data_IF_501540632708
#
_entry.id   IF_501540632708
#
_cell.length_a   1.000
_cell.length_b   1.000
_cell.length_c   1.000
_cell.angle_alpha   90.00
_cell.angle_beta   90.00
_cell.angle_gamma   90.00
#
_symmetry.space_group_name_H-M   'P 1'
#
loop_
_entity.id
_entity.type
_entity.pdbx_description
1 polymer ?
#
# COMPACT_ATOMS: atom_id res chain seq x y z
N UNK A 1 -29.90 16.92 26.53
CA UNK A 1 -28.68 17.59 27.33
C UNK A 1 -28.48 17.07 28.77
N UNK A 2 -29.58 16.76 29.19
CA UNK A 2 -29.49 16.20 31.32
C UNK A 2 -29.38 15.30 31.17
N UNK A 3 -28.94 13.98 30.45
CA UNK A 3 -28.55 12.93 30.73
C UNK A 3 -26.78 12.67 30.93
N UNK A 4 -26.08 13.56 30.13
CA UNK A 4 -24.66 13.81 29.96
C UNK A 4 -24.35 13.74 31.73
N UNK A 5 -24.68 14.98 32.11
CA UNK A 5 -24.57 15.59 33.54
C UNK A 5 -24.77 14.75 34.52
N UNK A 6 -26.07 14.03 34.47
CA UNK A 6 -26.59 13.10 35.61
C UNK A 6 -25.40 11.92 35.08
N UNK A 7 -24.85 10.92 34.46
CA UNK A 7 -24.07 10.20 34.33
C UNK A 7 -22.70 10.42 34.69
N UNK A 8 -22.42 11.30 34.32
CA UNK A 8 -20.60 12.48 34.96
C UNK A 8 -21.27 12.06 36.34
N UNK A 9 -21.78 12.96 37.39
CA UNK A 9 -22.01 12.39 38.26
C UNK A 9 -22.09 11.40 38.99
N UNK A 10 -23.10 10.48 38.82
CA UNK A 10 -23.20 9.43 38.50
C UNK A 10 -22.07 8.24 38.74
N UNK A 11 -20.75 8.64 37.76
CA UNK A 11 -20.07 7.97 37.80
C UNK A 11 -19.00 8.62 38.47
N UNK A 12 -18.55 9.71 38.90
CA UNK A 12 -17.62 10.40 39.84
C UNK A 12 -18.22 10.05 40.87
N UNK A 13 -19.85 10.44 41.31
CA UNK A 13 -19.88 9.39 43.05
C UNK A 13 -19.24 7.77 43.27
N UNK A 14 -19.72 7.09 41.98
CA UNK A 14 -19.00 5.55 42.26
C UNK A 14 -18.07 5.07 42.36
N UNK A 15 -17.27 5.94 41.15
CA UNK A 15 -15.97 5.92 40.86
C UNK A 15 -14.59 6.71 41.59
N UNK A 16 -15.28 7.95 42.27
CA UNK A 16 -13.93 8.58 42.58
C UNK A 16 -14.43 9.23 43.68
N UNK A 17 -14.66 8.45 44.87
CA UNK A 17 -14.78 9.08 46.31
C UNK A 17 -14.22 10.16 46.68
N UNK A 18 -14.47 10.91 47.28
CA UNK A 18 -13.65 12.15 47.59
C UNK A 18 -13.33 13.24 46.04
N UNK A 19 -13.84 13.43 44.84
CA UNK A 19 -13.69 14.08 44.38
C UNK A 19 -13.82 15.51 44.17
N UNK A 20 -14.47 15.57 44.78
CA UNK A 20 -15.00 17.29 45.13
C UNK A 20 -13.57 17.88 45.78
N UNK A 21 -13.04 16.89 46.66
CA UNK A 21 -11.64 17.73 47.38
C UNK A 21 -10.56 18.50 46.36
N UNK A 22 -10.46 17.08 45.51
CA UNK A 22 -9.49 16.94 44.78
C UNK A 22 -9.91 18.07 43.71
N UNK A 23 -11.16 18.69 42.97
CA UNK A 23 -11.71 19.84 42.67
C UNK A 23 -11.53 20.76 43.45
N UNK A 24 -11.57 20.96 44.69
CA UNK A 24 -11.84 22.17 45.56
C UNK A 24 -10.37 22.49 45.64
N UNK A 25 -9.19 21.58 45.96
CA UNK A 25 -7.66 21.62 45.81
C UNK A 25 -7.08 22.67 44.54
N UNK A 26 -7.56 21.37 43.02
CA UNK A 26 -7.13 22.42 41.87
C UNK A 26 -8.11 24.00 41.60
N UNK A 27 -8.86 24.41 42.46
CA UNK A 27 -9.48 25.53 42.26
C UNK A 27 -8.72 26.28 43.11
N UNK A 28 -8.10 25.90 44.46
CA UNK A 28 -7.19 26.63 45.71
C UNK A 28 -5.98 27.09 44.93
N UNK A 29 -5.56 25.82 44.09
CA UNK A 29 -3.71 25.61 43.85
C UNK A 29 -3.30 26.72 42.06
N UNK A 30 -5.09 27.26 41.17
CA UNK A 30 -5.38 27.57 40.52
C UNK A 30 -5.26 27.44 39.23
N UNK A 31 -5.36 25.62 39.45
CA UNK A 31 -5.06 24.57 38.26
C UNK A 31 -6.29 24.26 37.86
N UNK A 32 -6.40 24.11 36.17
CA UNK A 32 -7.38 23.61 35.71
C UNK A 32 -7.65 22.49 36.22
N UNK A 33 -9.21 22.27 36.15
CA UNK A 33 -9.36 20.52 36.12
C UNK A 33 -10.12 19.81 34.62
N UNK A 34 -9.33 19.05 34.96
CA UNK A 34 -9.31 18.19 33.45
C UNK A 34 -10.24 16.46 33.51
N UNK A 35 -10.75 15.89 32.70
CA UNK A 35 -11.50 14.84 32.44
C UNK A 35 -10.53 13.62 32.62
N UNK A 36 -9.07 13.84 32.35
CA UNK A 36 -8.45 12.81 32.64
C UNK A 36 -8.00 12.58 33.80
N UNK A 37 -7.98 13.38 34.77
CA UNK A 37 -7.89 13.40 36.38
C UNK A 37 -9.52 12.13 36.90
N UNK A 38 -10.02 11.86 36.77
CA UNK A 38 -11.25 11.24 36.39
C UNK A 38 -11.98 9.92 35.61
N UNK A 39 -11.01 9.48 35.16
CA UNK A 39 -11.51 7.76 34.20
C UNK A 39 -11.13 6.90 35.36
N UNK A 40 -11.82 5.51 35.09
CA UNK A 40 -12.20 4.59 35.64
C UNK A 40 -10.69 3.86 35.43
N UNK A 41 -10.08 3.24 36.43
CA UNK A 41 -9.30 2.61 36.43
C UNK A 41 -8.87 1.40 35.58
N UNK A 42 -10.46 0.64 35.45
CA UNK A 42 -10.55 -0.65 34.72
C UNK A 42 -10.66 -0.32 33.40
N UNK A 43 -11.19 1.03 33.05
CA UNK A 43 -11.29 1.56 31.29
C UNK A 43 -10.26 2.01 31.15
N UNK A 44 -9.40 2.52 32.26
CA UNK A 44 -8.05 3.22 31.37
C UNK A 44 -7.09 1.78 31.51
N UNK A 45 -7.05 0.72 31.96
CA UNK A 45 -6.37 -0.89 32.14
C UNK A 45 -6.64 -1.41 30.63
N UNK A 46 -7.65 -0.94 30.52
CA UNK A 46 -8.39 -1.75 29.06
C UNK A 46 -7.73 -1.24 28.16
N UNK A 47 -7.68 0.58 27.75
CA UNK A 47 -7.43 0.71 26.95
C UNK A 47 -5.93 0.82 26.72
N UNK A 48 -5.50 0.87 27.86
CA UNK A 48 -3.79 0.63 27.65
C UNK A 48 -3.42 -0.80 27.21
N UNK A 49 -3.81 -2.10 27.30
CA UNK A 49 -3.95 -3.57 26.77
C UNK A 49 -3.92 -3.12 25.34
N UNK A 50 -5.16 -2.81 24.99
CA UNK A 50 -5.49 -2.54 24.04
C UNK A 50 -4.81 -1.57 22.76
N UNK A 51 -4.05 -0.90 23.53
CA UNK A 51 -3.19 0.10 22.76
C UNK A 51 -1.79 -0.48 22.88
N UNK A 52 -1.57 -1.40 23.53
CA UNK A 52 -0.24 -2.44 23.36
C UNK A 52 -0.28 -3.20 22.32
N UNK A 53 -1.65 -4.25 22.48
CA UNK A 53 -1.82 -5.51 21.21
C UNK A 53 -2.12 -4.48 19.84
N UNK A 54 -2.84 -3.38 19.90
CA UNK A 54 -2.57 -2.90 18.35
C UNK A 54 -1.65 -2.03 18.01
N UNK A 55 -0.85 -1.29 18.72
CA UNK A 55 -0.09 -0.57 17.96
C UNK A 55 1.37 -0.93 18.20
N UNK A 56 1.82 -1.91 18.88
CA UNK A 56 2.96 -2.94 18.83
C UNK A 56 2.94 -4.14 18.44
N UNK A 57 1.44 -4.62 17.82
CA UNK A 57 1.19 -5.97 17.15
C UNK A 57 1.52 -6.98 18.42
N UNK A 58 0.76 -6.82 19.47
CA UNK A 58 1.22 -7.90 20.96
C UNK A 58 0.63 -8.94 20.63
N UNK A 59 1.16 -9.88 20.84
CA UNK A 59 0.60 -11.27 20.46
C UNK A 59 -0.60 -11.69 22.11
N UNK A 60 -1.73 -11.92 21.78
CA UNK A 60 -2.57 -12.05 22.70
C UNK A 60 -2.44 -13.30 23.72
N UNK A 61 -1.30 -14.49 23.55
CA UNK A 61 -0.69 -15.25 23.99
C UNK A 61 -0.12 -14.49 25.39
N UNK A 62 0.57 -13.57 24.73
CA UNK A 62 1.55 -12.91 25.63
C UNK A 62 0.75 -12.23 26.63
N UNK A 63 -0.61 -11.74 26.48
CA UNK A 63 -1.23 -10.89 27.42
C UNK A 63 -1.94 -12.23 28.58
N UNK A 64 -1.68 -13.25 28.40
CA UNK A 64 -2.21 -14.40 29.09
C UNK A 64 -1.15 -14.83 30.17
N UNK A 65 0.39 -14.44 29.76
CA UNK A 65 1.64 -14.79 30.19
C UNK A 65 1.98 -14.03 31.34
N UNK A 66 1.68 -15.15 32.55
CA UNK A 66 2.38 -14.57 34.27
C UNK A 66 3.09 -13.38 34.20
N UNK A 67 4.40 -13.61 32.91
CA UNK A 67 5.92 -12.70 33.67
C UNK A 67 5.74 -11.42 32.74
N UNK A 68 4.97 -11.35 31.84
CA UNK A 68 4.33 -10.12 31.13
C UNK A 68 3.19 -9.04 32.01
N UNK A 69 2.73 -10.09 32.72
CA UNK A 69 1.26 -9.55 33.23
C UNK A 69 2.14 -8.69 34.50
N UNK A 70 3.11 -9.36 35.36
CA UNK A 70 4.06 -8.42 36.25
C UNK A 70 4.94 -7.52 36.42
N UNK A 71 4.84 -7.84 35.19
CA UNK A 71 6.02 -6.59 34.23
C UNK A 71 5.56 -5.26 33.36
N UNK A 72 4.10 -5.65 33.60
CA UNK A 72 3.24 -4.54 33.34
C UNK A 72 2.58 -3.31 34.16
N UNK A 73 2.59 -1.87 34.05
CA UNK A 73 2.01 -1.16 35.12
C UNK A 73 0.65 -1.15 35.50
N UNK A 74 -0.14 -1.75 34.60
CA UNK A 74 -1.85 -1.59 33.78
C UNK A 74 -2.47 -2.74 34.70
N UNK A 75 -3.41 -2.79 35.49
CA UNK A 75 -4.10 -4.29 35.98
C UNK A 75 -4.35 -5.38 35.25
N UNK A 76 -4.30 -6.18 36.00
CA UNK A 76 -3.83 -7.74 35.11
C UNK A 76 -5.00 -7.49 34.24
N UNK A 77 -4.94 -8.64 32.87
CA UNK A 77 -6.07 -9.01 32.29
C UNK A 77 -5.86 -9.91 31.46
N UNK A 78 -6.87 -10.78 31.00
CA UNK A 78 -6.83 -11.91 30.12
C UNK A 78 -7.07 -12.14 28.31
N UNK A 79 -6.73 -12.34 27.40
CA UNK A 79 -6.85 -12.37 26.33
C UNK A 79 -8.34 -12.44 25.53
N UNK A 80 -9.22 -13.41 26.78
CA UNK A 80 -10.84 -13.65 26.55
C UNK A 80 -11.61 -12.04 27.36
N UNK A 81 -11.21 -11.97 28.19
CA UNK A 81 -11.63 -10.57 28.65
C UNK A 81 -11.84 -9.17 28.01
N UNK A 82 -9.91 -9.23 27.19
CA UNK A 82 -9.35 -7.93 26.53
C UNK A 82 -10.28 -7.96 25.13
N UNK A 83 -10.17 -9.14 24.64
CA UNK A 83 -10.92 -9.52 23.59
C UNK A 83 -12.83 -9.23 23.26
N UNK A 84 -13.06 -9.46 24.32
CA UNK A 84 -15.03 -9.25 24.49
C UNK A 84 -14.99 -7.68 24.61
N UNK A 85 -13.98 -6.98 25.77
CA UNK A 85 -13.94 -5.54 25.55
C UNK A 85 -13.56 -4.84 24.23
N UNK A 86 -12.53 -5.47 23.31
CA UNK A 86 -12.56 -4.91 22.24
C UNK A 86 -13.46 -5.19 21.13
N UNK A 87 -14.65 -5.70 21.23
CA UNK A 87 -15.83 -6.03 20.38
C UNK A 87 -16.50 -5.07 21.14
N UNK A 88 -16.70 -5.25 22.49
CA UNK A 88 -17.55 -4.20 23.10
C UNK A 88 -17.83 -2.56 23.17
N UNK A 89 -16.32 -2.60 22.58
CA UNK A 89 -15.52 -1.23 22.09
C UNK A 89 -15.98 -0.61 20.85
N UNK A 90 -16.04 -2.00 19.99
CA UNK A 90 -16.81 -1.40 18.08
C UNK A 90 -18.17 -0.98 18.45
N UNK A 91 -19.21 -1.56 19.22
CA UNK A 91 -20.47 -1.17 19.56
C UNK A 91 -20.41 0.33 19.83
N UNK A 92 -19.08 0.75 20.94
CA UNK A 92 -19.55 2.62 21.08
C UNK A 92 -18.60 3.33 19.77
N UNK A 93 -17.68 2.67 19.15
CA UNK A 93 -16.54 3.64 17.67
C UNK A 93 -17.75 3.47 16.65
N UNK A 94 -18.47 2.65 16.37
CA UNK A 94 -19.45 2.39 15.14
C UNK A 94 -20.74 3.52 15.00
N UNK A 95 -21.62 3.90 15.86
CA UNK A 95 -21.99 5.25 16.34
C UNK A 95 -20.99 6.53 15.41
N UNK A 96 -20.20 6.25 16.21
CA UNK A 96 -19.22 7.59 16.22
C UNK A 96 -18.92 7.81 14.70
N UNK A 97 -18.51 6.66 14.05
CA UNK A 97 -18.20 6.59 12.83
C UNK A 97 -19.55 7.34 11.94
N UNK A 98 -20.56 6.28 11.96
CA UNK A 98 -21.71 6.66 11.84
C UNK A 98 -22.17 8.50 11.35
N UNK A 99 -22.17 9.23 12.23
CA UNK A 99 -21.93 10.72 12.31
C UNK A 99 -21.06 11.44 11.63
N UNK A 100 -19.58 10.74 11.72
CA UNK A 100 -18.19 10.92 11.18
C UNK A 100 -18.33 11.31 9.58
N UNK A 101 -19.26 9.78 9.14
CA UNK A 101 -19.79 9.57 7.94
C UNK A 101 -20.75 10.42 7.08
N UNK A 102 -21.70 10.99 8.03
CA UNK A 102 -22.98 11.15 7.81
C UNK A 102 -23.32 12.71 6.56
N UNK A 103 -23.68 12.78 5.38
CA UNK A 103 -23.84 13.61 4.33
C UNK A 103 -22.34 13.67 4.09
N UNK A 104 -20.91 12.66 4.40
CA UNK A 104 -20.32 13.07 3.43
C UNK A 104 -20.18 12.42 2.19
N UNK A 105 -19.21 13.09 1.47
CA UNK A 105 -18.96 12.63 -0.12
C UNK A 105 -17.80 11.40 0.49
N UNK A 106 -17.61 10.23 -0.12
CA UNK A 106 -16.73 9.60 0.09
C UNK A 106 -16.02 8.43 -0.86
N UNK A 107 -14.79 8.51 -1.15
CA UNK A 107 -14.02 7.46 -1.75
C UNK A 107 -13.91 6.00 -1.10
N UNK A 108 -14.28 4.69 -1.81
CA UNK A 108 -14.17 3.63 -1.16
C UNK A 108 -13.07 3.09 -1.56
N UNK A 109 -12.40 2.62 -0.93
CA UNK A 109 -10.43 1.98 -0.62
C UNK A 109 -10.84 0.59 -0.59
N UNK A 110 -10.18 -0.53 -1.28
CA UNK A 110 -9.98 -1.48 -1.07
C UNK A 110 -8.97 -2.07 -1.61
N UNK A 111 -8.47 -3.07 -0.29
CA UNK A 111 -7.51 -4.11 -1.27
C UNK A 111 -7.83 -5.78 -0.91
N UNK A 112 -7.25 -6.37 -1.82
CA UNK A 112 -7.39 -8.04 -1.91
C UNK A 112 -6.34 -8.65 -1.34
N UNK A 113 -6.19 -9.13 -0.25
CA UNK A 113 -4.60 -10.08 -0.21
C UNK A 113 -5.02 -11.60 0.11
N UNK A 114 -4.05 -12.28 -0.30
CA UNK A 114 -3.88 -13.79 -0.22
C UNK A 114 -2.94 -14.26 0.66
N UNK A 115 -3.61 -15.21 1.10
CA UNK A 115 -2.53 -15.84 2.42
C UNK A 115 -2.53 -16.77 2.86
N UNK A 116 -1.94 -17.97 2.93
CA UNK A 116 -2.03 -19.43 3.89
C UNK A 116 -3.21 -20.41 2.52
N UNK A 117 -3.97 -19.82 1.64
CA UNK A 117 -5.04 -20.23 1.26
C UNK A 117 -6.26 -19.07 1.19
N UNK A 118 -6.49 -17.84 2.53
CA UNK A 118 -7.14 -17.57 2.73
C UNK A 118 -7.19 -16.27 1.99
N UNK A 119 -8.17 -15.74 0.84
CA UNK A 119 -8.36 -14.16 0.50
C UNK A 119 -9.16 -13.55 1.78
N UNK A 120 -8.71 -12.14 1.75
CA UNK A 120 -9.00 -11.38 2.20
C UNK A 120 -9.10 -9.86 2.04
N UNK A 121 -10.39 -9.31 2.06
CA UNK A 121 -10.67 -8.12 1.33
C UNK A 121 -10.49 -6.74 2.78
N UNK A 122 -9.47 -6.05 2.70
CA UNK A 122 -9.02 -4.50 3.37
C UNK A 122 -10.52 -3.57 3.11
N UNK A 123 -10.98 -3.11 3.30
CA UNK A 123 -11.90 -2.23 3.09
C UNK A 123 -11.38 -0.76 3.80
N UNK A 124 -11.76 0.07 3.31
CA UNK A 124 -11.40 1.70 3.83
C UNK A 124 -12.39 2.58 3.35
N UNK A 125 -12.51 3.84 4.14
CA UNK A 125 -13.17 4.71 3.60
C UNK A 125 -12.75 6.01 3.51
N UNK A 126 -12.66 7.19 2.72
CA UNK A 126 -11.83 8.10 2.38
C UNK A 126 -12.57 9.22 2.54
N UNK A 127 -12.86 10.43 2.95
CA UNK A 127 -13.42 11.03 3.34
C UNK A 127 -12.68 12.61 3.61
N UNK A 128 -12.65 14.24 3.03
CA UNK A 128 -12.28 15.49 3.08
C UNK A 128 -11.83 15.44 5.05
N UNK A 129 -12.11 14.52 5.92
CA UNK A 129 -12.04 14.03 6.94
C UNK A 129 -10.55 13.28 7.33
N UNK A 130 -9.96 12.58 6.34
CA UNK A 130 -8.97 11.56 6.38
C UNK A 130 -9.64 10.56 5.72
N UNK A 131 -9.15 9.15 6.26
CA UNK A 131 -9.26 7.80 5.99
C UNK A 131 -9.18 7.30 7.15
N UNK A 132 -10.18 5.96 6.86
CA UNK A 132 -11.10 5.00 7.89
C UNK A 132 -10.74 3.79 7.57
N UNK A 133 -9.76 2.70 8.43
CA UNK A 133 -10.14 1.43 8.15
C UNK A 133 -11.39 1.12 8.45
N UNK A 134 -12.18 0.36 8.08
CA UNK A 134 -13.79 0.10 8.16
C UNK A 134 -13.71 -1.68 8.87
N UNK A 135 -12.82 -2.52 8.11
CA UNK A 135 -13.01 -3.88 8.26
C UNK A 135 -11.95 -4.45 7.66
N UNK A 136 -11.19 -5.62 7.70
CA UNK A 136 -10.56 -6.97 7.58
C UNK A 136 -11.69 -7.97 7.54
N UNK A 137 -12.08 -8.88 6.33
CA UNK A 137 -12.27 -10.25 6.18
C UNK A 137 -12.29 -11.41 4.84
N UNK A 138 -12.09 -12.31 5.70
CA UNK A 138 -11.83 -13.44 4.90
C UNK A 138 -13.05 -13.67 4.23
N UNK A 139 -13.33 -14.07 2.68
CA UNK A 139 -14.64 -14.82 2.23
C UNK A 139 -14.15 -16.17 2.63
N UNK A 140 -15.37 -16.75 3.45
CA UNK A 140 -15.96 -18.00 4.21
C UNK A 140 -16.01 -19.19 3.14
N UNK A 141 -16.49 -18.88 1.89
CA UNK A 141 -16.35 -19.72 0.77
C UNK A 141 -15.10 -19.46 -0.15
N UNK A 142 -14.02 -20.02 -0.33
CA UNK A 142 -13.19 -19.90 -1.10
C UNK A 142 -13.51 -20.84 -2.69
N UNK A 143 -14.52 -21.34 -2.78
CA UNK A 143 -14.79 -21.49 -3.95
C UNK A 143 -15.39 -20.79 -5.08
N UNK A 144 -15.87 -19.45 -4.42
CA UNK A 144 -16.61 -18.20 -5.14
C UNK A 144 -15.63 -17.10 -4.50
N UNK A 145 -15.13 -16.55 -5.25
CA UNK A 145 -14.73 -14.82 -5.09
C UNK A 145 -14.83 -14.04 -6.22
N UNK A 146 -16.14 -14.21 -6.66
CA UNK A 146 -16.80 -13.13 -7.85
C UNK A 146 -16.88 -12.01 -7.85
N UNK A 147 -17.22 -10.72 -8.81
CA UNK A 147 -17.57 -9.46 -8.38
C UNK A 147 -18.76 -9.48 -7.45
N UNK A 148 -19.82 -10.35 -7.71
CA UNK A 148 -21.28 -10.64 -7.24
C UNK A 148 -20.97 -10.61 -5.29
N UNK A 149 -20.11 -11.59 -5.18
CA UNK A 149 -19.71 -11.90 -3.33
C UNK A 149 -18.90 -10.46 -2.44
N UNK A 150 -18.14 -9.90 -3.94
CA UNK A 150 -17.24 -8.82 -3.12
C UNK A 150 -18.43 -7.44 -3.40
N UNK A 151 -19.48 -7.21 -4.38
CA UNK A 151 -20.30 -6.20 -4.56
C UNK A 151 -21.27 -6.77 -2.78
N UNK A 152 -21.60 -7.41 -2.59
CA UNK A 152 -22.44 -8.00 -1.31
C UNK A 152 -21.71 -7.97 0.41
N UNK A 153 -20.39 -8.08 0.40
CA UNK A 153 -20.02 -7.60 1.29
C UNK A 153 -19.88 -6.26 1.54
N UNK A 154 -19.37 -5.55 0.12
CA UNK A 154 -19.26 -4.28 0.21
C UNK A 154 -20.41 -3.69 0.47
N UNK A 155 -21.64 -4.11 0.08
CA UNK A 155 -23.26 -3.66 0.49
C UNK A 155 -23.40 -3.77 2.19
N UNK A 156 -22.72 -4.71 2.68
CA UNK A 156 -23.07 -5.08 4.38
C UNK A 156 -22.60 -3.73 5.09
N UNK A 157 -21.23 -3.81 4.42
CA UNK A 157 -20.19 -2.83 5.07
C UNK A 157 -20.62 -1.46 5.12
N UNK A 158 -21.25 -1.30 3.74
CA UNK A 158 -21.70 0.64 3.74
C UNK A 158 -22.81 0.61 4.36
N UNK A 159 -24.03 -0.65 4.58
CA UNK A 159 -25.22 -0.35 5.21
C UNK A 159 -25.26 -0.52 7.27
N UNK A 160 -23.77 -1.06 7.45
CA UNK A 160 -23.50 -1.04 8.64
C UNK A 160 -22.74 0.71 9.56
N UNK A 161 -22.05 1.13 7.88
CA UNK A 161 -21.35 2.45 8.38
C UNK A 161 -22.38 3.45 8.33
N UNK A 162 -23.65 3.04 7.42
CA UNK A 162 -24.49 4.35 7.01
C UNK A 162 -24.45 5.05 5.54
N UNK A 163 -23.74 4.69 4.83
CA UNK A 163 -22.53 5.17 4.11
C UNK A 163 -23.74 5.39 2.84
N UNK A 164 -24.28 6.10 2.17
CA UNK A 164 -25.07 6.41 0.90
C UNK A 164 -24.42 6.11 -0.23
N UNK A 165 -24.91 5.17 -0.99
CA UNK A 165 -24.41 4.78 -2.33
C UNK A 165 -24.70 6.10 -3.20
N UNK A 166 -25.31 7.34 -2.95
CA UNK A 166 -25.20 8.75 -3.96
C UNK A 166 -24.21 9.30 -3.24
N UNK A 167 -23.43 9.39 -2.15
CA UNK A 167 -22.37 10.28 -1.86
C UNK A 167 -21.13 9.52 -1.91
N UNK A 168 -21.20 8.19 -2.81
CA UNK A 168 -19.85 7.36 -3.53
C UNK A 168 -19.52 8.31 -4.76
N UNK A 169 -18.61 8.57 -4.73
CA UNK A 169 -17.56 9.64 -5.41
C UNK A 169 -16.61 8.33 -6.77
N UNK A 170 -16.26 7.55 -6.15
CA UNK A 170 -15.30 6.80 -6.74
C UNK A 170 -14.71 5.53 -6.15
N UNK A 171 -14.57 4.33 -6.44
CA UNK A 171 -13.65 3.12 -6.09
C UNK A 171 -12.11 3.47 -6.27
N UNK A 172 -11.41 2.94 -5.39
CA UNK A 172 -9.72 2.98 -5.53
C UNK A 172 -9.66 1.43 -5.08
N UNK A 173 -8.97 0.67 -5.86
CA UNK A 173 -8.44 -0.41 -5.44
C UNK A 173 -7.46 -0.78 -6.82
N UNK A 174 -7.11 -2.08 -6.65
CA UNK A 174 -6.00 -2.43 -7.60
C UNK A 174 -6.75 -2.94 -9.25
N UNK A 175 -5.77 -2.85 -10.04
CA UNK A 175 -6.22 -2.97 -11.24
C UNK A 175 -6.81 -4.25 -12.38
N UNK A 176 -7.13 -4.92 -11.05
CA UNK A 176 -7.52 -6.80 -11.39
C UNK A 176 -9.48 -6.47 -12.17
N UNK A 177 -9.27 -7.08 -13.07
CA UNK A 177 -10.74 -7.68 -13.79
C UNK A 177 -11.72 -7.71 -12.76
N UNK A 178 -11.97 -8.31 -11.63
CA UNK A 178 -12.94 -8.84 -10.87
C UNK A 178 -13.00 -7.31 -10.30
N UNK A 179 -12.13 -6.69 -9.89
CA UNK A 179 -12.52 -4.94 -9.54
C UNK A 179 -12.98 -3.70 -10.48
N UNK A 180 -12.47 -3.75 -11.62
CA UNK A 180 -12.86 -3.24 -12.72
C UNK A 180 -14.51 -3.96 -13.56
N UNK A 181 -15.03 -4.57 -12.91
CA UNK A 181 -15.89 -5.28 -13.17
C UNK A 181 -17.08 -4.71 -11.65
N UNK A 182 -16.65 -5.13 -10.56
CA UNK A 182 -17.44 -4.25 -9.52
C UNK A 182 -17.37 -3.11 -9.87
N UNK A 183 -16.67 -2.14 -9.93
CA UNK A 183 -16.94 -0.81 -10.87
C UNK A 183 -17.75 -0.89 -11.56
N UNK A 184 -17.94 -1.07 -12.91
CA UNK A 184 -19.01 -1.14 -13.67
C UNK A 184 -20.03 -1.58 -13.22
N UNK A 185 -20.51 -2.81 -12.53
CA UNK A 185 -22.04 -3.42 -11.61
C UNK A 185 -22.55 -2.19 -10.73
N UNK A 186 -21.46 -1.34 -10.09
CA UNK A 186 -21.92 -0.29 -8.63
C UNK A 186 -22.12 0.81 -9.28
N UNK A 187 -21.66 1.08 -11.25
CA UNK A 187 -21.83 2.40 -11.93
C UNK A 187 -20.96 3.50 -10.70
N UNK A 188 -20.02 3.14 -10.70
CA UNK A 188 -18.73 3.91 -9.99
C UNK A 188 -18.04 4.31 -10.85
N UNK A 189 -17.12 5.75 -11.34
CA UNK A 189 -15.78 5.51 -10.77
C UNK A 189 -14.81 4.57 -10.44
N UNK A 190 -13.86 4.23 -11.35
CA UNK A 190 -12.22 3.51 -10.21
C UNK A 190 -10.80 4.02 -11.04
N UNK A 191 -10.38 4.69 -9.80
CA UNK A 191 -8.86 4.76 -9.43
C UNK A 191 -8.16 3.58 -9.32
N UNK A 192 -7.24 3.02 -10.25
CA UNK A 192 -6.84 1.97 -10.21
C UNK A 192 -5.45 2.45 -9.98
N UNK A 193 -4.87 0.76 -8.93
CA UNK A 193 -3.63 1.53 -8.10
C UNK A 193 -2.53 1.58 -8.85
N UNK A 194 -1.86 3.03 -8.85
CA UNK A 194 -0.87 3.33 -9.80
C UNK A 194 0.69 2.01 -9.55
N UNK A 195 0.91 1.76 -7.98
CA UNK A 195 1.71 0.64 -7.91
C UNK A 195 1.42 -0.41 -8.50
N UNK A 196 0.11 -1.19 -8.68
CA UNK A 196 0.17 -1.92 -9.12
C UNK A 196 0.25 -2.23 -10.59
N UNK A 197 -0.29 -0.99 -11.14
CA UNK A 197 -0.14 -0.59 -12.63
C UNK A 197 1.34 -0.86 -12.91
N UNK A 198 1.93 0.05 -11.96
CA UNK A 198 3.24 -0.09 -12.60
C UNK A 198 4.61 -1.02 -12.51
N UNK A 199 3.68 -2.38 -11.36
CA UNK A 199 4.50 -3.12 -11.15
C UNK A 199 3.75 -4.11 -12.26
N UNK A 200 3.01 -4.43 -13.04
CA UNK A 200 3.07 -4.83 -14.73
C UNK A 200 3.59 -4.36 -15.36
N UNK A 201 3.74 -2.95 -15.81
CA UNK A 201 4.51 -2.45 -16.67
C UNK A 201 5.76 -3.12 -16.22
N UNK A 202 6.89 -2.56 -15.90
CA UNK A 202 7.64 -3.52 -15.00
C UNK A 202 7.84 -5.02 -15.30
N UNK A 203 6.95 -6.01 -14.82
CA UNK A 203 7.09 -7.10 -15.10
C UNK A 203 7.46 -7.49 -16.32
N UNK A 204 6.48 -6.81 -17.46
CA UNK A 204 6.91 -6.92 -18.99
C UNK A 204 8.33 -6.48 -19.27
N UNK A 205 8.81 -4.83 -19.04
CA UNK A 205 10.37 -4.89 -19.25
C UNK A 205 10.80 -6.33 -18.97
N UNK A 206 10.82 -6.62 -17.82
CA UNK A 206 11.89 -7.73 -17.31
C UNK A 206 11.73 -8.76 -18.39
N UNK A 207 11.13 -9.18 -18.76
CA UNK A 207 10.50 -10.35 -19.41
C UNK A 207 11.38 -10.70 -20.41
N UNK A 208 11.78 -9.43 -20.99
CA UNK A 208 13.17 -9.26 -22.21
C UNK A 208 14.29 -9.76 -21.41
N UNK A 209 14.51 -9.34 -20.34
CA UNK A 209 15.75 -9.59 -19.78
C UNK A 209 15.75 -10.99 -18.67
N UNK A 210 14.54 -12.01 -19.00
CA UNK A 210 14.53 -12.92 -18.03
C UNK A 210 15.77 -13.94 -18.07
N UNK A 211 16.33 -14.04 -18.97
CA UNK A 211 17.04 -15.36 -19.52
C UNK A 211 18.76 -14.89 -18.58
N UNK A 212 19.04 -13.41 -18.56
CA UNK A 212 20.02 -12.78 -17.62
C UNK A 212 19.93 -12.95 -16.12
N UNK A 213 18.87 -12.60 -15.67
CA UNK A 213 18.50 -12.68 -14.51
C UNK A 213 18.13 -13.94 -13.84
N UNK A 214 17.40 -14.74 -14.42
CA UNK A 214 17.24 -16.18 -14.28
C UNK A 214 19.07 -16.79 -13.92
N UNK A 215 20.20 -16.29 -14.63
CA UNK A 215 21.64 -16.73 -14.33
C UNK A 215 21.94 -15.82 -13.33
N UNK A 216 21.98 -15.06 -12.97
CA UNK A 216 22.40 -14.13 -12.25
C UNK A 216 21.37 -14.80 -10.36
N UNK A 217 20.64 -15.09 -10.83
CA UNK A 217 19.63 -15.60 -9.79
C UNK A 217 20.11 -17.26 -9.47
N UNK A 218 20.67 -18.25 -10.47
CA UNK A 218 20.94 -19.36 -10.43
C UNK A 218 22.49 -19.19 -9.19
N UNK A 219 23.40 -18.64 -9.84
CA UNK A 219 24.43 -17.60 -9.20
C UNK A 219 24.65 -17.74 -7.85
N UNK A 220 23.62 -16.38 -7.22
CA UNK A 220 23.11 -16.14 -6.13
C UNK A 220 22.54 -17.86 -5.22
N UNK A 221 22.21 -18.39 -6.12
CA UNK A 221 21.70 -20.27 -5.27
C UNK A 221 22.74 -20.58 -5.35
N UNK A 222 24.05 -21.10 -5.63
CA UNK A 222 25.03 -21.40 -5.73
C UNK A 222 26.00 -20.64 -4.55
N UNK A 223 26.17 -19.60 -4.54
CA UNK A 223 26.68 -18.66 -3.81
C UNK A 223 26.37 -19.06 -1.68
N UNK A 224 25.17 -19.73 -1.78
CA UNK A 224 24.95 -19.98 -0.97
C UNK A 224 25.13 -21.22 0.17
N UNK A 225 26.07 -21.90 -0.51
CA UNK A 225 26.77 -23.15 0.18
C UNK A 225 27.67 -22.75 0.76
N UNK A 226 27.63 -23.28 2.31
CA UNK A 226 28.42 -23.61 3.27
C UNK A 226 30.22 -23.32 2.71
N UNK A 227 30.36 -24.82 1.57
CA UNK A 227 32.05 -23.81 1.45
C UNK A 227 31.93 -23.12 0.71
N UNK A 228 31.05 -22.46 -0.51
CA UNK A 228 31.36 -21.38 -0.73
C UNK A 228 31.36 -19.83 -0.23
N UNK A 229 30.10 -20.25 0.95
CA UNK A 229 30.52 -18.52 2.03
C UNK A 229 31.42 -18.66 2.66
N UNK A 230 31.91 -20.09 2.76
CA UNK A 230 33.48 -19.62 3.39
C UNK A 230 34.48 -19.34 2.93
N UNK A 231 34.84 -19.38 1.79
CA UNK A 231 35.85 -18.90 0.67
C UNK A 231 35.26 -17.15 0.67
N UNK A 232 34.40 -16.97 0.67
CA UNK A 232 33.91 -15.38 0.32
C UNK A 232 34.25 -14.98 1.57
N UNK A 233 34.27 -15.28 2.64
CA UNK A 233 34.64 -14.93 4.15
C UNK A 233 35.76 -14.70 4.32
N UNK A 234 36.37 -15.44 3.88
CA UNK A 234 37.99 -15.68 4.08
C UNK A 234 38.63 -14.90 2.93
N UNK A 235 38.08 -14.65 1.96
CA UNK A 235 38.53 -12.93 1.16
C UNK A 235 37.82 -11.72 1.99
N UNK A 236 37.10 -11.59 2.51
CA UNK A 236 36.74 -10.76 3.61
C UNK A 236 35.16 -9.87 2.73
N UNK A 237 34.90 -11.04 2.28
CA UNK A 237 33.20 -10.94 1.76
C UNK A 237 32.18 -10.93 3.09
N UNK A 238 32.16 -10.09 3.88
CA UNK A 238 31.07 -9.95 4.58
C UNK A 238 28.84 -10.30 4.63
N UNK A 239 28.96 -10.48 2.99
CA UNK A 239 28.16 -10.11 3.04
C UNK A 239 26.68 -11.44 2.03
N UNK A 240 25.69 -11.77 2.44
CA UNK A 240 25.34 -13.07 1.92
C UNK A 240 24.32 -12.93 0.81
N UNK A 241 24.05 -14.14 0.09
CA UNK A 241 23.66 -14.01 -1.03
C UNK A 241 21.74 -13.59 -0.72
N UNK A 242 21.55 -12.89 -1.42
CA UNK A 242 19.71 -12.88 -1.34
C UNK A 242 18.90 -14.02 -1.89
N UNK A 243 17.57 -14.71 -1.16
CA UNK A 243 17.00 -15.55 -2.09
C UNK A 243 15.90 -14.87 -2.61
N UNK A 244 15.43 -15.38 -3.42
CA UNK A 244 14.34 -14.65 -3.84
C UNK A 244 13.37 -15.00 -3.49
N UNK A 245 12.87 -14.29 -2.46
CA UNK A 245 11.25 -14.24 -1.89
C UNK A 245 10.48 -13.85 -2.58
N UNK A 246 9.55 -14.22 -3.29
CA UNK A 246 8.21 -13.83 -3.58
C UNK A 246 8.18 -12.48 -5.13
N UNK A 247 7.01 -12.91 -6.16
CA UNK A 247 6.46 -12.22 -6.95
C UNK A 247 6.10 -10.99 -6.82
N UNK A 248 7.17 -9.73 -6.34
CA UNK A 248 7.13 -8.42 -7.03
C UNK A 248 8.27 -8.16 -7.78
N UNK A 249 8.67 -7.82 -8.46
CA UNK A 249 9.96 -7.16 -9.19
C UNK A 249 11.10 -6.29 -8.58
N UNK A 250 10.68 -5.60 -7.54
CA UNK A 250 11.75 -5.25 -6.51
C UNK A 250 12.91 -6.27 -5.88
N UNK A 251 12.16 -7.34 -5.33
CA UNK A 251 13.33 -8.76 -5.64
C UNK A 251 13.89 -9.08 -6.82
N UNK A 252 13.95 -8.53 -7.61
CA UNK A 252 14.54 -8.82 -8.60
C UNK A 252 15.79 -7.83 -8.74
N UNK A 253 15.50 -6.77 -8.48
CA UNK A 253 16.27 -5.78 -8.27
C UNK A 253 17.37 -6.18 -7.31
N UNK A 254 16.75 -6.07 -6.02
CA UNK A 254 17.71 -6.40 -4.78
C UNK A 254 18.58 -7.90 -5.52
N UNK A 255 18.42 -8.73 -5.71
CA UNK A 255 19.38 -9.81 -6.73
C UNK A 255 20.20 -9.84 -7.47
N UNK A 256 19.75 -8.48 -8.40
CA UNK A 256 20.99 -7.60 -9.48
C UNK A 256 22.15 -6.51 -8.65
N UNK A 257 21.40 -5.90 -7.81
CA UNK A 257 22.01 -5.06 -6.88
C UNK A 257 23.07 -5.98 -6.23
N UNK A 258 22.75 -6.94 -5.50
CA UNK A 258 23.63 -7.60 -4.85
C UNK A 258 24.49 -8.85 -5.61
N UNK A 259 24.38 -8.78 -7.00
CA UNK A 259 25.36 -9.36 -7.79
C UNK A 259 26.67 -8.36 -8.41
N UNK A 260 26.18 -7.13 -8.18
CA UNK A 260 27.60 -6.00 -8.43
C UNK A 260 28.13 -6.10 -7.12
N UNK A 261 27.84 -6.07 -6.13
CA UNK A 261 28.78 -6.33 -4.82
C UNK A 261 29.25 -7.82 -4.28
N UNK A 262 28.75 -8.89 -5.14
CA UNK A 262 29.73 -9.97 -5.38
C UNK A 262 30.41 -9.52 -6.65
N UNK A 263 30.44 -9.54 -7.38
CA UNK A 263 31.21 -9.17 -8.55
C UNK A 263 32.69 -9.08 -8.54
N UNK A 264 33.33 -8.30 -7.90
CA UNK A 264 35.16 -8.38 -7.37
C UNK A 264 35.06 -9.55 -7.23
N UNK A 265 34.30 -10.54 -6.50
CA UNK A 265 34.62 -12.11 -5.60
C UNK A 265 34.51 -13.09 -6.66
N UNK A 266 33.86 -13.09 -7.85
CA UNK A 266 33.49 -13.88 -8.71
C UNK A 266 34.57 -14.94 -9.33
N UNK A 267 35.60 -14.17 -9.70
CA UNK A 267 36.75 -14.72 -9.84
C UNK A 267 37.53 -16.19 -9.29
N UNK A 268 37.19 -16.00 -7.83
CA UNK A 268 37.80 -17.37 -7.06
C UNK A 268 36.82 -18.41 -7.27
N UNK A 269 35.73 -18.39 -8.16
CA UNK A 269 35.05 -19.68 -8.56
C UNK A 269 35.16 -19.84 -10.09
N UNK A 270 36.21 -19.65 -10.77
CA UNK A 270 36.22 -19.87 -12.05
C UNK A 270 36.94 -21.12 -12.40
N UNK A 271 37.18 -21.79 -11.10
CA UNK A 271 37.73 -23.59 -11.11
C UNK A 271 36.99 -24.05 -10.66
N UNK A 272 35.79 -23.79 -10.09
CA UNK A 272 35.00 -24.53 -8.87
C UNK A 272 33.82 -25.44 -9.62
N UNK A 273 34.23 -26.67 -10.51
CA UNK A 273 33.21 -27.68 -10.92
C UNK A 273 32.29 -28.49 -10.04
N UNK A 274 32.35 -27.69 -8.78
CA UNK A 274 31.67 -28.89 -7.81
C UNK A 274 30.05 -28.77 -7.88
N UNK A 275 29.42 -30.00 -8.65
CA UNK A 275 27.80 -29.94 -8.63
C UNK A 275 27.31 -30.09 -7.03
N UNK A 276 26.25 -30.03 -6.89
CA UNK A 276 25.62 -30.01 -5.36
C UNK A 276 25.28 -31.15 -5.14
N UNK A 277 25.14 -31.98 -4.41
CA UNK A 277 25.67 -33.38 -4.02
C UNK A 277 24.13 -33.87 -3.99
N UNK A 278 23.39 -33.05 -3.61
CA UNK A 278 21.66 -33.72 -3.21
C UNK A 278 20.33 -33.07 -4.41
N UNK A 279 19.99 -34.30 -5.44
CA UNK A 279 19.31 -33.64 -5.99
C UNK A 279 17.74 -34.58 -5.63
N UNK A 280 16.61 -34.24 -5.42
CA UNK A 280 15.88 -35.19 -5.45
C UNK A 280 15.60 -35.72 -6.99
N UNK A 281 14.69 -36.92 -7.04
CA UNK A 281 14.70 -37.31 -7.71
C UNK A 281 13.72 -36.85 -9.10
N UNK A 282 13.01 -36.30 -7.96
CA UNK A 282 11.52 -35.07 -8.67
C UNK A 282 12.47 -33.80 -9.41
N UNK A 283 13.80 -33.39 -9.12
CA UNK A 283 14.41 -32.63 -9.24
C UNK A 283 14.23 -32.20 -11.10
N UNK A 284 13.82 -31.16 -11.60
CA UNK A 284 13.90 -30.64 -12.90
C UNK A 284 14.97 -30.68 -13.79
N UNK A 285 15.17 -31.30 -14.65
CA UNK A 285 16.68 -31.14 -15.71
C UNK A 285 17.32 -29.64 -16.06
N UNK A 286 16.63 -28.34 -15.42
CA UNK A 286 16.64 -27.22 -15.10
C UNK A 286 17.62 -26.81 -14.18
N UNK A 287 17.20 -27.92 -13.03
CA UNK A 287 17.90 -27.44 -11.62
C UNK A 287 19.24 -26.83 -11.63
N UNK A 288 19.60 -25.79 -11.36
CA UNK A 288 21.02 -25.27 -10.90
C UNK A 288 21.85 -26.11 -10.24
N UNK A 289 21.07 -26.86 -9.18
CA UNK A 289 22.12 -28.15 -8.38
C UNK A 289 22.74 -29.09 -9.33
N UNK A 290 22.41 -29.08 -10.76
CA UNK A 290 22.86 -30.09 -11.65
C UNK A 290 24.25 -29.54 -12.16
N UNK A 291 24.38 -28.51 -12.42
CA UNK A 291 24.94 -27.39 -13.07
C UNK A 291 26.29 -26.94 -11.99
N UNK A 292 27.67 -26.58 -12.72
CA UNK A 292 28.90 -26.38 -11.49
C UNK A 292 28.49 -24.76 -11.55
N UNK A 293 29.40 -24.10 -10.52
CA UNK A 293 29.08 -23.04 -10.36
C UNK A 293 29.44 -21.97 -11.68
N UNK A 294 30.44 -22.22 -12.49
CA UNK A 294 31.34 -21.19 -13.30
C UNK A 294 30.38 -21.42 -14.67
N UNK A 295 29.38 -22.43 -14.86
CA UNK A 295 28.50 -22.52 -15.33
C UNK A 295 27.36 -20.49 -15.81
N UNK A 296 27.42 -20.31 -14.60
CA UNK A 296 26.39 -19.43 -13.97
C UNK A 296 27.01 -18.08 -13.87
N UNK A 297 28.60 -18.10 -14.31
CA UNK A 297 28.84 -16.48 -13.95
C UNK A 297 29.01 -15.92 -15.33
N UNK A 298 28.83 -14.76 -15.42
CA UNK A 298 28.74 -13.74 -16.29
C UNK A 298 29.72 -13.73 -17.08
N UNK A 299 29.87 -13.74 -18.46
CA UNK A 299 31.07 -13.40 -19.13
C UNK A 299 30.92 -11.89 -19.36
N UNK A 300 31.83 -11.01 -19.69
CA UNK A 300 32.05 -9.70 -19.30
C UNK A 300 30.90 -9.01 -20.65
N UNK A 301 30.28 -9.31 -21.58
CA UNK A 301 29.52 -8.91 -22.60
C UNK A 301 28.23 -8.89 -21.23
N UNK A 302 27.94 -10.26 -20.89
CA UNK A 302 26.73 -10.32 -19.97
C UNK A 302 26.79 -9.23 -18.84
N UNK A 303 27.63 -9.26 -17.73
CA UNK A 303 28.30 -8.30 -16.92
C UNK A 303 27.77 -7.10 -17.30
N UNK A 304 28.04 -6.26 -18.65
CA UNK A 304 27.56 -4.80 -19.21
C UNK A 304 26.23 -4.73 -19.21
N UNK A 305 25.45 -6.20 -19.72
CA UNK A 305 24.26 -5.98 -20.00
C UNK A 305 23.32 -5.95 -18.70
N UNK A 306 23.95 -6.82 -17.50
CA UNK A 306 23.48 -6.63 -15.83
C UNK A 306 23.80 -4.85 -15.64
N UNK A 307 24.74 -4.71 -16.18
CA UNK A 307 24.68 -3.19 -15.48
C UNK A 307 23.94 -2.16 -15.66
N UNK A 308 24.07 -1.85 -17.46
CA UNK A 308 22.75 -1.12 -18.11
C UNK A 308 21.51 -1.34 -17.59
N UNK A 309 20.94 -2.86 -17.46
CA UNK A 309 19.98 -3.45 -16.72
C UNK A 309 19.76 -2.83 -15.53
N UNK A 310 20.94 -2.83 -14.56
CA UNK A 310 21.04 -2.51 -13.15
C UNK A 310 20.41 -1.17 -13.26
N UNK A 311 21.08 -0.14 -13.68
CA UNK A 311 21.07 1.10 -13.93
C UNK A 311 18.87 1.51 -14.40
N UNK A 312 18.55 1.19 -14.97
CA UNK A 312 17.46 0.98 -15.58
C UNK A 312 16.41 0.31 -14.37
N UNK A 313 16.84 -0.60 -13.47
CA UNK A 313 15.87 -0.87 -12.64
C UNK A 313 15.78 0.06 -11.35
N UNK A 314 16.98 0.28 -11.42
CA UNK A 314 17.24 1.74 -10.28
C UNK A 314 15.97 3.06 -10.25
N UNK A 315 16.14 3.41 -12.02
CA UNK A 315 14.88 4.24 -12.29
C UNK A 315 13.47 3.96 -11.83
N UNK A 316 13.38 2.68 -12.47
CA UNK A 316 12.07 2.14 -12.21
C UNK A 316 11.62 1.75 -10.24
N UNK A 317 12.76 1.48 -9.71
CA UNK A 317 12.52 1.22 -8.20
C UNK A 317 12.58 2.59 -7.18
N UNK A 318 13.19 3.75 -8.03
CA UNK A 318 12.90 5.00 -7.31
C UNK A 318 11.43 5.19 -7.51
N UNK A 319 10.71 5.36 -9.03
CA UNK A 319 9.16 5.60 -8.83
C UNK A 319 8.74 4.56 -8.58
N UNK A 320 8.84 3.60 -8.28
CA UNK A 320 7.86 2.82 -7.10
C UNK A 320 7.87 2.93 -5.89
N UNK A 321 8.81 3.44 -5.25
CA UNK A 321 8.98 3.84 -3.78
C UNK A 321 7.92 5.30 -3.86
N UNK A 322 8.13 6.36 -4.44
CA UNK A 322 7.51 7.29 -4.95
C UNK A 322 6.24 6.94 -5.12
N UNK A 323 5.95 6.10 -5.58
CA UNK A 323 4.39 5.87 -5.76
C UNK A 323 3.29 4.97 -4.21
N UNK A 324 4.54 4.50 -3.64
CA UNK A 324 4.20 4.29 -2.63
C UNK A 324 4.30 4.91 -1.06
N UNK A 325 4.17 6.33 -1.50
CA UNK A 325 4.56 7.26 -0.36
C UNK A 325 3.16 7.90 0.22
N UNK A 326 2.88 8.26 1.63
CA UNK A 326 1.73 9.09 1.90
C UNK A 326 1.28 9.88 1.56
N UNK A 327 2.21 10.66 0.76
CA UNK A 327 1.63 12.36 -0.07
C UNK A 327 1.11 12.38 -1.63
N UNK A 328 1.35 10.88 -2.18
CA UNK A 328 1.10 11.02 -3.21
C UNK A 328 -0.14 11.16 -3.38
N UNK A 329 -0.52 12.33 -4.79
CA UNK A 329 -1.63 12.27 -5.34
C UNK A 329 -1.64 11.81 -6.66
N UNK A 330 -2.77 12.59 -7.41
CA UNK A 330 -3.07 11.54 -8.95
C UNK A 330 -2.38 12.85 -9.92
N UNK A 331 -1.97 14.02 -9.70
CA UNK A 331 -1.56 14.64 -10.31
C UNK A 331 0.70 14.11 -10.71
N UNK A 332 0.78 13.88 -9.05
CA UNK A 332 1.87 13.24 -8.59
C UNK A 332 2.53 11.83 -9.50
N UNK A 333 1.46 11.19 -9.60
CA UNK A 333 1.08 9.66 -10.38
C UNK A 333 1.29 10.08 -11.96
N UNK A 334 0.67 10.68 -12.32
CA UNK A 334 0.74 11.03 -13.63
C UNK A 334 2.21 12.06 -14.05
N UNK A 335 2.81 12.75 -13.75
CA UNK A 335 3.91 13.44 -13.58
C UNK A 335 4.78 12.24 -13.36
N UNK A 336 5.11 11.30 -12.27
CA UNK A 336 5.99 10.11 -12.89
C UNK A 336 5.71 9.13 -14.11
N UNK A 337 4.63 8.50 -14.23
CA UNK A 337 3.97 8.22 -15.38
C UNK A 337 4.38 8.99 -16.45
N UNK A 338 4.53 9.72 -16.99
CA UNK A 338 5.22 10.56 -17.84
C UNK A 338 6.44 10.37 -18.31
N UNK A 339 7.00 10.93 -16.62
CA UNK A 339 8.76 10.88 -16.64
C UNK A 339 8.74 9.69 -16.86
N UNK A 340 8.56 8.24 -16.36
CA UNK A 340 8.96 7.36 -16.99
C UNK A 340 8.91 6.52 -18.53
N UNK A 341 7.30 7.05 -19.27
CA UNK A 341 7.09 6.71 -20.46
C UNK A 341 8.43 7.28 -21.15
N UNK A 342 8.71 8.50 -20.71
CA UNK A 342 9.88 8.88 -21.25
C UNK A 342 11.23 8.51 -21.65
N UNK A 343 11.91 7.81 -20.29
CA UNK A 343 12.87 6.98 -20.62
C UNK A 343 12.87 5.81 -21.06
N UNK A 344 11.60 4.81 -20.52
CA UNK A 344 11.08 3.84 -21.15
C UNK A 344 9.52 3.67 -22.16
N UNK A 345 9.81 4.10 -23.34
CA UNK A 345 8.82 4.16 -24.38
C UNK A 345 7.85 2.63 -23.87
N UNK A 346 8.49 1.57 -24.16
CA UNK A 346 8.20 0.13 -23.82
C UNK A 346 7.14 0.19 -22.78
N UNK A 347 7.34 1.09 -21.76
CA UNK A 347 6.17 1.22 -20.65
C UNK A 347 5.07 1.61 -20.76
N UNK A 348 4.58 2.43 -22.34
CA UNK A 348 3.45 3.45 -21.98
C UNK A 348 2.15 2.75 -22.50
N UNK A 349 2.25 1.76 -22.98
CA UNK A 349 0.68 0.95 -23.12
C UNK A 349 0.49 0.55 -22.02
N UNK A 350 0.90 0.12 -20.77
CA UNK A 350 0.30 0.28 -18.93
C UNK A 350 0.54 1.73 -18.61
N UNK A 351 1.21 2.89 -18.74
CA UNK A 351 1.87 4.15 -18.25
C UNK A 351 0.73 5.15 -18.53
N UNK A 352 0.35 4.92 -19.51
CA UNK A 352 -0.48 6.26 -20.80
C UNK A 352 -1.80 6.03 -20.04
N UNK A 353 -2.40 7.77 -20.05
CA UNK A 353 -4.21 7.76 -19.14
C UNK A 353 -4.90 7.04 -19.86
N UNK A 354 -5.02 6.41 -21.40
CA UNK A 354 -6.12 6.04 -22.36
C UNK A 354 -5.20 4.44 -22.55
N UNK A 355 -4.53 4.07 -21.50
CA UNK A 355 -4.14 2.63 -21.66
C UNK A 355 -5.07 1.73 -21.41
N UNK A 356 -5.68 0.52 -22.10
CA UNK A 356 -6.85 -0.29 -21.77
C UNK A 356 -6.43 -0.79 -20.33
N UNK A 357 -5.87 -1.09 -19.57
CA UNK A 357 -5.89 -1.51 -17.75
C UNK A 357 -6.72 -0.53 -17.40
N UNK A 358 -6.45 1.14 -17.67
CA UNK A 358 -7.40 2.18 -17.07
C UNK A 358 -8.50 2.26 -16.91
N UNK A 359 -9.83 1.60 -16.43
CA UNK A 359 -11.31 1.87 -16.13
C UNK A 359 -11.70 2.68 -16.30
N UNK A 360 -11.44 3.70 -15.95
CA UNK A 360 -12.09 4.91 -15.82
C UNK A 360 -11.59 6.42 -16.48
N UNK A 361 -11.00 5.88 -17.84
CA UNK A 361 -9.81 6.92 -18.28
C UNK A 361 -10.24 8.42 -18.00
N UNK A 362 -11.40 8.97 -18.38
CA UNK A 362 -11.74 10.45 -18.44
C UNK A 362 -12.20 10.46 -16.99
N UNK A 363 -12.43 9.81 -16.01
CA UNK A 363 -12.62 10.33 -14.83
C UNK A 363 -11.34 10.64 -14.23
N UNK A 364 -10.40 9.82 -14.18
CA UNK A 364 -8.81 10.00 -13.83
C UNK A 364 -8.06 11.30 -14.29
N UNK A 365 -8.26 11.73 -15.64
CA UNK A 365 -7.72 12.87 -16.60
C UNK A 365 -8.63 13.68 -15.85
N UNK A 366 -9.82 14.20 -15.54
CA UNK A 366 -10.60 15.05 -15.49
C UNK A 366 -9.95 15.40 -13.80
N UNK A 367 -10.27 14.11 -12.57
CA UNK A 367 -9.60 14.88 -11.64
C UNK A 367 -8.18 15.29 -11.91
N UNK A 368 -7.63 14.91 -12.31
CA UNK A 368 -6.23 14.99 -12.47
C UNK A 368 -5.57 16.93 -12.96
N UNK A 369 -6.92 17.07 -14.53
CA UNK A 369 -7.19 18.60 -14.78
C UNK A 369 -7.56 19.50 -13.63
N UNK A 370 -8.92 18.62 -12.65
CA UNK A 370 -8.55 19.70 -11.62
C UNK A 370 -8.14 20.11 -10.30
N UNK A 371 -7.08 18.83 -10.18
CA UNK A 371 -6.30 19.07 -9.22
C UNK A 371 -5.40 19.89 -9.80
N UNK A 372 -5.10 20.40 -11.04
CA UNK A 372 -3.78 21.20 -11.57
C UNK A 372 -4.52 22.78 -12.07
N UNK A 373 -5.56 22.93 -11.86
CA UNK A 373 -6.63 23.90 -11.53
C UNK A 373 -6.79 24.30 -13.18
N UNK A 374 -7.04 23.25 -14.02
CA UNK A 374 -7.35 23.37 -15.58
C UNK A 374 -9.07 23.39 -15.72
N UNK A 375 -9.47 23.31 -15.22
CA UNK A 375 -11.02 22.62 -15.13
C UNK A 375 -11.65 23.10 -16.79
N UNK A 376 -11.10 24.62 -17.05
CA UNK A 376 -11.71 25.14 -17.85
C UNK A 376 -11.58 24.13 -19.56
N UNK A 377 -10.56 22.89 -19.51
CA UNK A 377 -10.23 22.12 -20.33
C UNK A 377 -10.67 21.15 -20.18
N UNK A 378 -11.27 20.61 -19.46
CA UNK A 378 -12.02 19.47 -19.63
C UNK A 378 -13.19 19.28 -20.47
N UNK A 379 -13.32 18.03 -21.18
CA UNK A 379 -13.74 17.81 -22.36
C UNK A 379 -15.35 17.21 -21.62
N UNK A 380 -16.53 17.40 -22.64
CA UNK A 380 -18.02 16.90 -22.33
C UNK A 380 -17.77 15.62 -21.47
N UNK A 381 -16.79 14.42 -21.77
CA UNK A 381 -16.74 13.87 -21.02
C UNK A 381 -16.58 13.43 -20.16
N UNK A 382 -15.05 13.90 -19.54
CA UNK A 382 -14.91 14.15 -18.50
C UNK A 382 -15.26 14.79 -17.82
N UNK A 383 -16.27 15.84 -17.65
CA UNK A 383 -17.37 17.04 -17.27
C UNK A 383 -18.32 15.69 -16.68
N UNK A 384 -18.95 15.10 -17.43
CA UNK A 384 -19.78 14.14 -17.07
C UNK A 384 -19.53 12.99 -15.61
N UNK A 385 -18.21 12.28 -16.09
CA UNK A 385 -17.29 11.62 -15.26
C UNK A 385 -17.09 12.21 -14.13
N UNK A 386 -16.77 13.91 -13.75
CA UNK A 386 -16.52 14.29 -12.55
C UNK A 386 -17.67 14.73 -11.78
N UNK A 387 -18.58 14.72 -12.32
CA UNK A 387 -19.79 15.31 -11.53
C UNK A 387 -20.35 15.06 -10.30
N UNK A 388 -19.95 13.58 -9.59
CA UNK A 388 -20.59 13.51 -8.37
C UNK A 388 -19.07 13.88 -7.44
N UNK A 389 -17.96 14.15 -7.79
CA UNK A 389 -16.87 14.78 -6.74
C UNK A 389 -17.43 16.07 -6.63
N UNK A 390 -17.88 16.88 -7.53
CA UNK A 390 -18.18 18.61 -8.70
C UNK A 390 -19.69 19.02 -7.58
N UNK A 391 -20.55 17.74 -7.30
CA UNK A 391 -21.70 18.51 -6.81
C UNK A 391 -21.26 19.09 -5.36
N UNK A 392 -22.21 19.59 -4.82
CA UNK A 392 -22.19 19.71 -3.14
C UNK A 392 -23.09 18.35 -2.62
N UNK A 393 -22.82 17.64 -1.50
CA UNK A 393 -23.40 16.58 -0.84
C UNK A 393 -25.29 17.09 -1.06
N UNK A 394 -26.05 15.88 -1.60
CA UNK A 394 -27.10 16.88 -2.08
C UNK A 394 -27.89 17.09 -0.35
N UNK A 395 -28.33 18.04 0.01
CA UNK A 395 -29.55 18.78 0.43
C UNK A 395 -30.18 19.38 -1.16
N UNK A 396 -31.46 18.79 -1.19
CA UNK A 396 -32.38 18.63 -2.80
C UNK A 396 -32.23 19.87 -3.37
N UNK A 397 -32.22 19.32 -4.72
CA UNK A 397 -32.22 19.90 -5.91
C UNK A 397 -32.41 21.51 -6.46
N UNK A 398 -31.46 21.93 -7.25
CA UNK A 398 -31.84 22.53 -8.65
C UNK A 398 -31.20 23.30 -9.50
N UNK A 399 -30.67 22.28 -10.34
CA UNK A 399 -30.09 22.92 -12.02
C UNK A 399 -29.63 23.98 -12.36
N UNK A 400 -28.95 23.65 -13.48
CA UNK A 400 -28.42 24.80 -14.45
C UNK A 400 -27.22 25.41 -14.92
N UNK A 401 -27.05 25.35 -15.88
CA UNK A 401 -25.78 25.86 -17.23
C UNK A 401 -26.21 26.92 -18.37
N UNK A 402 -25.35 27.39 -18.60
CA UNK A 402 -24.30 26.98 -20.01
C UNK A 402 -23.51 28.22 -20.62
N UNK A 403 -22.51 27.53 -21.96
CA UNK A 403 -21.79 28.35 -22.49
C UNK A 403 -20.15 28.63 -22.68
N UNK A 404 -19.52 28.38 -23.00
CA UNK A 404 -18.67 28.15 -24.27
C UNK A 404 -17.54 29.51 -24.51
N UNK A 405 -16.74 28.46 -24.81
CA UNK A 405 -15.66 28.99 -25.83
C UNK A 405 -14.38 28.16 -25.84
N UNK A 406 -13.60 28.14 -27.28
CA UNK A 406 -12.60 27.54 -27.76
C UNK A 406 -11.10 27.85 -28.29
N UNK A 407 -10.26 27.93 -27.61
CA UNK A 407 -9.14 27.71 -29.00
C UNK A 407 -7.58 26.92 -28.60
N UNK A 408 -6.67 26.46 -30.11
CA UNK A 408 -5.92 25.09 -30.12
C UNK A 408 -4.55 24.95 -29.47
N UNK A 409 -4.49 23.77 -29.45
CA UNK A 409 -2.66 23.21 -30.46
C UNK A 409 -1.16 23.33 -29.57
N UNK A 410 -0.67 22.80 -28.97
CA UNK A 410 0.54 21.96 -29.46
C UNK A 410 0.81 21.03 -28.87
N UNK A 411 1.04 19.84 -29.79
CA UNK A 411 1.79 18.68 -29.30
C UNK A 411 3.51 19.19 -29.75
N UNK A 412 4.20 18.16 -29.23
CA UNK A 412 5.41 18.45 -28.81
C UNK A 412 5.95 16.73 -29.16
N UNK A 413 6.58 16.16 -30.40
CA UNK A 413 6.73 14.92 -30.56
C UNK A 413 7.94 14.90 -29.54
N UNK A 414 8.67 13.66 -29.32
CA UNK A 414 9.50 13.16 -28.44
C UNK A 414 10.66 12.97 -29.33
N UNK A 415 11.86 13.78 -29.62
CA UNK A 415 13.20 13.60 -29.93
C UNK A 415 13.90 12.23 -29.04
N UNK A 416 14.62 11.37 -29.56
CA UNK A 416 15.52 10.27 -28.75
C UNK A 416 16.72 10.72 -28.46
N UNK A 417 16.52 11.07 -27.20
CA UNK A 417 17.73 11.81 -25.87
C UNK A 417 18.47 10.32 -25.16
N UNK A 418 19.94 9.94 -25.28
CA UNK A 418 19.79 9.26 -24.08
C UNK A 418 19.58 9.43 -22.70
N UNK A 419 19.44 8.19 -22.70
CA UNK A 419 19.06 7.62 -21.14
C UNK A 419 19.29 8.22 -20.01
N UNK A 420 18.94 8.94 -19.24
CA UNK A 420 19.54 9.57 -18.15
C UNK A 420 19.47 9.11 -17.02
N UNK A 421 20.97 9.23 -15.99
CA UNK A 421 21.86 9.09 -14.82
C UNK A 421 20.13 8.65 -13.69
N UNK A 422 20.22 7.53 -13.19
CA UNK A 422 19.60 7.76 -11.87
C UNK A 422 18.78 9.17 -11.22
N UNK A 423 20.42 9.73 -10.96
CA UNK A 423 20.48 11.28 -10.46
C UNK A 423 19.68 12.01 -11.24
N UNK A 424 19.90 12.28 -12.26
CA UNK A 424 18.64 13.44 -12.99
C UNK A 424 17.79 12.43 -13.76
N UNK A 425 17.43 11.96 -13.33
CA UNK A 425 15.98 10.95 -13.42
C UNK A 425 15.06 11.77 -12.14
N UNK A 426 16.00 11.13 -10.95
CA UNK A 426 15.37 11.84 -9.82
C UNK A 426 14.75 13.05 -9.57
N UNK A 427 16.10 13.75 -9.90
CA UNK A 427 16.02 15.55 -9.75
C UNK A 427 14.65 15.76 -10.88
N UNK A 428 14.60 15.26 -12.03
CA UNK A 428 12.89 15.81 -12.41
C UNK A 428 12.10 15.06 -12.42
N UNK A 429 11.43 13.68 -11.45
CA UNK A 429 10.77 13.78 -10.59
C UNK A 429 10.09 14.51 -9.35
N UNK A 430 11.13 14.71 -8.77
CA UNK A 430 11.20 15.39 -7.46
C UNK A 430 11.25 17.11 -7.59
N UNK A 431 11.03 17.56 -9.06
CA UNK A 431 11.01 19.29 -9.50
C UNK A 431 12.20 19.95 -8.43
N UNK A 432 13.55 18.84 -8.27
CA UNK A 432 14.69 19.49 -8.11
C UNK A 432 15.58 20.26 -9.66
N UNK A 433 15.34 21.35 -9.79
CA UNK A 433 16.55 21.52 -10.72
C UNK A 433 17.51 21.74 -10.08
N UNK A 434 19.08 21.21 -10.27
CA UNK A 434 20.06 21.56 -10.12
C UNK A 434 20.60 23.12 -10.60
N UNK A 435 20.84 23.95 -9.47
CA UNK A 435 21.20 25.90 -9.64
C UNK A 435 22.17 25.72 -10.54
#
# INVERSE_FOLDING_TARGET
KTAGYTNLINHLASKHSGYEDVVRQCMRDKRSVTMDMFVDQDALSTHQWMNLVVNKNFPFTAVDDGVVRSAIKYNSMNSKTLKARMVATMELVEPCLQEEFKGEKFALVFDGVTDGCEHSLAVFVATRKGIRFLTLASFGDEKSMTADEHIRFLDMVLNQYKLEANNLIAIVCDNMETNKAISRRIDSPMIGCAAHRFNLAVKEYVQDHRALIKKVYSLMRKLKSVKRRALLKENGCKLKPVPMHELRWSGLHRIMKRYMQFHPYLHLFDRDREVDRYLPSDASQDDARRFPIVDFLPTPSEHCDIVDLLEDMNILEFSTRRLQEADLTLVTVRDIFDEVAVEFPELEGRLKMDAQIVESCDFEAGIVKIMKGQEHSLTSREKKSVSRPLCPPLESEADECPARHITSEANSEPRPKRRRTTQEFQNAVTGRSVA
#
